data_IF_925370138274
#
_entry.id   IF_925370138274
#
_cell.length_a   1.000
_cell.length_b   1.000
_cell.length_c   1.000
_cell.angle_alpha   90.00
_cell.angle_beta   90.00
_cell.angle_gamma   90.00
#
_symmetry.space_group_name_H-M   'P 1'
#
loop_
_entity.id
_entity.type
_entity.pdbx_description
1 polymer ?
#
# COMPACT_ATOMS: atom_id res chain seq x y z
N UNK A 1 -0.40 14.47 16.64
CA UNK A 1 -0.50 12.65 17.29
C UNK A 1 -0.91 11.92 16.98
N UNK A 2 -0.26 10.79 16.38
CA UNK A 2 -0.89 9.48 14.91
C UNK A 2 -1.15 8.47 15.99
N UNK A 3 -1.98 7.70 15.88
CA UNK A 3 -1.65 6.26 16.67
C UNK A 3 -2.80 5.55 15.68
N UNK A 4 -2.26 4.52 15.61
CA UNK A 4 -2.09 3.87 14.61
C UNK A 4 -2.63 2.37 15.45
N UNK A 5 -3.79 1.96 15.26
CA UNK A 5 -4.85 0.47 15.48
C UNK A 5 -4.47 -0.70 14.57
N UNK A 6 -4.32 -2.05 14.87
CA UNK A 6 -4.54 -3.13 13.82
C UNK A 6 -5.97 -3.27 13.19
N UNK A 7 -6.17 -3.63 12.32
CA UNK A 7 -7.47 -3.89 11.36
C UNK A 7 -8.12 -4.89 12.20
N UNK A 8 -9.97 -5.08 12.07
CA UNK A 8 -10.43 -6.02 12.48
C UNK A 8 -9.83 -7.91 12.07
N UNK A 9 -8.86 -8.23 12.16
CA UNK A 9 -8.57 -9.60 12.59
C UNK A 9 -7.16 -9.65 12.51
N UNK A 10 -6.48 -8.53 12.65
CA UNK A 10 -4.68 -8.16 12.54
C UNK A 10 -4.76 -8.31 14.04
N UNK A 11 -3.69 -9.48 14.11
CA UNK A 11 -2.80 -9.76 15.42
C UNK A 11 -1.43 -8.97 15.37
N UNK A 12 -1.37 -7.22 16.19
CA UNK A 12 -0.39 -6.80 16.22
C UNK A 12 0.24 -7.08 17.43
N UNK A 13 0.14 -8.23 18.25
CA UNK A 13 0.50 -8.18 19.51
C UNK A 13 2.41 -8.34 19.80
N UNK A 14 3.34 -7.46 20.37
CA UNK A 14 4.24 -8.02 20.34
C UNK A 14 4.14 -8.64 21.90
N UNK A 15 5.41 -9.53 21.47
CA UNK A 15 5.67 -10.30 23.07
C UNK A 15 5.56 -9.19 24.32
N UNK A 16 5.99 -7.77 24.50
CA UNK A 16 6.66 -6.65 25.77
C UNK A 16 5.79 -5.30 24.49
N UNK A 17 5.27 -4.60 25.62
CA UNK A 17 5.28 -3.39 25.65
C UNK A 17 6.61 -2.32 25.06
N UNK A 18 7.00 -1.55 24.09
CA UNK A 18 8.09 -1.24 24.06
C UNK A 18 7.89 0.41 23.47
N UNK A 19 8.98 1.33 23.31
CA UNK A 19 8.91 2.33 22.84
C UNK A 19 10.16 3.09 22.22
N UNK A 20 10.10 3.76 21.14
CA UNK A 20 11.30 4.51 20.55
C UNK A 20 11.20 5.48 19.86
N UNK A 21 12.20 6.24 19.77
CA UNK A 21 12.30 7.55 19.53
C UNK A 21 13.00 7.11 18.20
N UNK A 22 12.45 7.82 17.00
CA UNK A 22 13.32 8.23 15.94
C UNK A 22 13.83 9.65 15.79
N UNK A 23 15.23 10.06 15.63
CA UNK A 23 15.62 11.09 15.09
C UNK A 23 16.12 11.28 14.00
N UNK A 24 16.08 12.00 12.65
CA UNK A 24 16.57 12.25 11.54
C UNK A 24 17.41 13.55 11.81
N UNK A 25 18.82 13.33 11.65
CA UNK A 25 19.69 14.34 11.35
C UNK A 25 19.76 14.71 9.86
N UNK A 26 20.31 15.64 9.81
CA UNK A 26 20.70 16.09 7.99
C UNK A 26 22.16 16.11 8.10
N UNK A 27 22.83 16.38 9.41
CA UNK A 27 24.67 16.90 9.64
C UNK A 27 25.20 16.15 10.94
N UNK A 28 25.61 14.74 10.53
CA UNK A 28 25.50 14.03 9.30
C UNK A 28 24.08 13.53 9.22
N UNK A 29 24.32 13.34 8.05
CA UNK A 29 22.65 12.61 7.78
C UNK A 29 23.03 10.93 8.38
N UNK A 30 22.02 11.08 9.00
CA UNK A 30 21.72 10.00 10.17
C UNK A 30 20.18 9.80 10.21
N UNK A 31 19.92 8.28 10.16
CA UNK A 31 18.58 7.93 11.24
C UNK A 31 19.18 7.55 12.61
N UNK A 32 18.54 8.13 13.58
CA UNK A 32 19.18 7.30 14.88
C UNK A 32 17.76 6.88 15.37
N UNK A 33 17.89 5.55 15.80
CA UNK A 33 16.61 5.22 16.55
C UNK A 33 17.08 4.99 18.45
N UNK A 34 16.53 5.25 19.33
CA UNK A 34 16.44 5.49 20.70
C UNK A 34 15.89 4.22 21.40
N UNK A 35 15.47 3.50 21.82
CA UNK A 35 14.69 2.55 22.24
C UNK A 35 14.97 3.50 23.67
N UNK A 36 13.66 3.51 23.62
CA UNK A 36 13.13 3.94 25.42
C UNK A 36 13.28 2.74 26.29
N UNK A 37 13.78 2.39 27.45
CA UNK A 37 13.88 1.72 28.54
C UNK A 37 13.22 2.35 29.30
N UNK A 38 11.88 1.22 29.13
CA UNK A 38 11.17 1.13 30.58
C UNK A 38 11.86 -0.06 31.45
N UNK A 39 11.69 0.69 32.76
CA UNK A 39 11.87 -0.04 33.79
C UNK A 39 11.38 -1.39 34.32
N UNK A 40 12.08 -2.07 34.40
CA UNK A 40 11.53 -3.95 34.30
C UNK A 40 11.21 -4.16 32.75
N UNK A 41 10.96 -3.58 31.96
CA UNK A 41 10.29 -3.99 30.57
C UNK A 41 12.04 -4.68 29.64
N UNK A 42 11.39 -5.78 28.79
CA UNK A 42 12.46 -6.49 28.24
C UNK A 42 12.60 -5.63 27.47
N UNK A 43 13.91 -5.34 27.12
CA UNK A 43 14.31 -4.98 25.51
C UNK A 43 13.25 -5.08 24.35
N UNK A 44 12.68 -5.00 23.21
CA UNK A 44 12.42 -5.93 22.11
C UNK A 44 13.48 -6.30 21.12
N UNK A 45 12.86 -7.39 20.32
CA UNK A 45 14.21 -7.70 19.56
C UNK A 45 14.26 -6.78 18.14
N UNK A 46 15.07 -6.90 17.73
CA UNK A 46 15.13 -6.48 16.44
C UNK A 46 14.01 -6.95 15.27
N UNK A 47 13.59 -7.71 15.47
CA UNK A 47 12.68 -8.03 14.50
C UNK A 47 11.25 -7.54 15.17
N UNK A 48 10.89 -7.43 16.00
CA UNK A 48 9.77 -6.75 16.68
C UNK A 48 9.84 -5.37 16.25
N UNK A 49 11.07 -4.72 16.55
CA UNK A 49 11.16 -3.37 15.99
C UNK A 49 10.92 -3.21 14.64
N UNK A 50 11.14 -4.09 13.70
CA UNK A 50 11.06 -4.24 12.41
C UNK A 50 10.16 -4.06 11.86
N UNK A 51 9.45 -5.05 12.48
CA UNK A 51 7.49 -5.16 12.34
C UNK A 51 7.23 -4.04 12.63
N UNK A 52 7.05 -3.01 13.71
CA UNK A 52 6.72 -2.10 14.50
C UNK A 52 6.67 -0.91 13.39
N UNK A 53 8.08 -0.82 12.67
CA UNK A 53 8.33 0.12 11.78
C UNK A 53 7.85 0.22 10.48
N UNK A 54 7.98 -1.38 10.20
CA UNK A 54 6.66 -1.46 8.56
C UNK A 54 5.58 -0.67 8.18
N UNK A 55 4.54 -1.41 10.12
CA UNK A 55 3.58 -0.98 10.11
C UNK A 55 3.24 0.38 10.07
N UNK A 56 4.23 0.86 10.80
CA UNK A 56 4.24 2.87 10.89
C UNK A 56 4.39 3.50 9.63
N UNK A 57 5.39 2.67 9.09
CA UNK A 57 5.46 3.23 7.72
C UNK A 57 4.37 3.08 6.58
N UNK A 58 3.99 1.82 6.66
CA UNK A 58 2.75 1.55 5.93
C UNK A 58 1.53 2.49 6.23
N UNK A 59 1.06 2.64 7.72
CA UNK A 59 0.20 3.68 7.89
C UNK A 59 0.44 4.90 7.10
N UNK A 60 1.84 5.74 7.69
CA UNK A 60 1.96 7.27 7.24
C UNK A 60 2.21 7.27 5.68
N UNK A 61 2.67 5.94 4.85
CA UNK A 61 2.45 5.79 3.71
C UNK A 61 0.56 6.27 3.26
N UNK A 62 -0.21 5.43 3.87
CA UNK A 62 -1.44 5.87 3.33
C UNK A 62 -2.16 7.08 3.98
N UNK A 63 -1.40 7.37 4.38
CA UNK A 63 -1.49 8.94 4.90
C UNK A 63 -1.64 10.04 4.33
N UNK A 64 -0.58 9.85 3.04
CA UNK A 64 0.22 10.92 2.42
C UNK A 64 -0.22 11.27 1.06
N UNK A 65 -1.05 9.80 0.91
CA UNK A 65 -2.52 9.93 -0.19
C UNK A 65 -3.56 11.10 -0.02
N UNK A 66 -3.70 11.30 1.31
CA UNK A 66 -4.79 11.99 1.80
C UNK A 66 -4.33 13.24 2.36
N UNK A 67 -4.57 14.42 1.68
CA UNK A 67 -4.79 15.90 1.64
C UNK A 67 -5.06 16.18 3.22
N UNK A 68 -6.66 15.85 3.29
CA UNK A 68 -7.06 15.74 4.73
C UNK A 68 -6.27 15.71 6.23
N UNK A 69 -5.42 14.85 6.15
CA UNK A 69 -4.77 14.45 7.07
C UNK A 69 -3.75 15.25 7.20
N UNK A 70 -2.99 15.39 6.10
CA UNK A 70 -1.70 16.19 6.37
C UNK A 70 -1.88 17.79 6.91
N UNK A 71 -3.33 18.39 6.67
CA UNK A 71 -3.54 19.45 7.66
C UNK A 71 -3.32 19.22 9.17
N UNK A 72 -3.69 18.25 9.72
CA UNK A 72 -3.82 17.89 11.15
C UNK A 72 -2.30 17.38 11.62
N UNK A 73 -1.89 17.35 10.74
CA UNK A 73 -0.14 16.84 11.63
C UNK A 73 0.71 18.68 10.95
N UNK A 74 0.37 19.22 10.22
CA UNK A 74 1.13 20.62 10.53
C UNK A 74 0.10 21.77 11.35
N UNK A 75 -0.60 21.03 11.90
CA UNK A 75 -1.46 21.97 12.79
C UNK A 75 -0.70 22.01 13.84
N UNK A 76 -0.20 23.64 14.56
CA UNK A 76 0.32 23.44 16.20
C UNK A 76 -0.68 22.69 16.80
N UNK A 77 -0.36 22.37 17.85
CA UNK A 77 -1.22 21.72 19.34
C UNK A 77 -1.77 23.50 20.06
N UNK A 78 -2.71 23.97 19.28
CA UNK A 78 -3.69 25.10 19.31
C UNK A 78 -3.64 25.29 21.07
N UNK A 79 -3.44 26.08 22.18
CA UNK A 79 -3.27 25.89 22.95
C UNK A 79 -4.74 25.40 23.59
N UNK A 80 -5.15 24.81 24.15
CA UNK A 80 -6.02 23.82 24.85
C UNK A 80 -7.24 24.98 25.15
N UNK A 81 -8.71 25.42 23.90
CA UNK A 81 -9.45 25.91 23.66
C UNK A 81 -10.40 25.67 24.73
N UNK A 82 -10.61 25.09 26.57
CA UNK A 82 -11.33 25.18 27.35
C UNK A 82 -12.92 25.17 27.06
N UNK A 83 -13.49 23.80 26.62
CA UNK A 83 -14.47 23.99 26.29
C UNK A 83 -15.99 23.60 27.44
N UNK A 84 -15.83 24.25 28.48
CA UNK A 84 -16.77 24.27 29.10
C UNK A 84 -17.67 25.42 28.60
N UNK A 85 -18.52 24.96 27.95
CA UNK A 85 -19.97 25.43 28.25
C UNK A 85 -21.25 24.57 27.43
N UNK A 86 -21.31 23.53 28.06
CA UNK A 86 -23.05 23.08 28.24
C UNK A 86 -23.99 23.89 27.92
N UNK A 87 -24.60 24.36 27.20
CA UNK A 87 -25.46 25.42 27.01
C UNK A 87 -26.90 24.51 26.49
N UNK A 88 -27.46 24.03 27.62
CA UNK A 88 -29.05 24.07 27.03
C UNK A 88 -29.31 24.38 26.17
N UNK A 89 -30.34 24.30 25.02
CA UNK A 89 -31.31 23.99 24.08
C UNK A 89 -31.47 22.69 24.14
N UNK A 90 -32.82 22.75 24.70
CA UNK A 90 -34.37 23.33 24.77
C UNK A 90 -35.22 22.12 24.06
N UNK A 91 -35.67 21.49 25.11
CA UNK A 91 -36.93 20.12 24.65
C UNK A 91 -38.01 20.60 24.54
N UNK A 92 -38.15 20.69 22.81
CA UNK A 92 -39.46 20.67 21.80
C UNK A 92 -38.83 20.79 20.73
N UNK A 93 -39.74 19.13 20.01
CA UNK A 93 -39.55 18.56 19.01
C UNK A 93 -39.59 17.22 18.67
N UNK A 94 -40.09 16.47 19.69
CA UNK A 94 -40.76 14.94 19.82
C UNK A 94 -41.74 14.84 19.28
N UNK A 95 -42.14 14.93 17.88
CA UNK A 95 -43.52 15.22 17.72
C UNK A 95 -43.79 14.59 15.86
N UNK A 96 -42.72 14.98 15.13
CA UNK A 96 -42.85 14.91 13.84
C UNK A 96 -42.08 13.90 12.71
N UNK A 97 -41.09 13.41 13.42
CA UNK A 97 -39.77 12.40 13.01
C UNK A 97 -40.69 10.95 12.48
N UNK A 98 -41.51 10.33 12.99
CA UNK A 98 -42.23 9.19 12.65
C UNK A 98 -43.28 8.59 11.35
N UNK A 99 -43.65 10.19 10.44
CA UNK A 99 -44.71 9.76 9.99
C UNK A 99 -43.77 9.95 8.04
N UNK A 100 -42.52 10.54 8.15
CA UNK A 100 -41.89 10.53 7.04
C UNK A 100 -40.63 9.41 6.55
N UNK A 101 -40.67 8.53 7.85
CA UNK A 101 -39.60 7.35 7.84
C UNK A 101 -40.49 6.13 6.57
N UNK A 102 -41.66 5.98 6.89
CA UNK A 102 -41.92 5.18 6.18
C UNK A 102 -42.46 5.28 5.15
N UNK A 103 -42.90 6.17 4.81
CA UNK A 103 -43.13 6.18 2.58
C UNK A 103 -41.52 6.10 1.83
N UNK A 104 -40.83 6.37 2.61
CA UNK A 104 -39.53 6.10 1.89
C UNK A 104 -38.99 4.59 1.91
N UNK A 105 -39.99 3.53 2.63
CA UNK A 105 -39.75 2.45 2.86
C UNK A 105 -40.45 1.68 1.49
N UNK A 106 -41.33 2.39 1.24
CA UNK A 106 -42.58 1.44 0.07
C UNK A 106 -42.28 1.94 -1.20
N UNK A 107 -41.63 2.67 -1.30
CA UNK A 107 -40.95 2.92 -3.17
C UNK A 107 -40.57 2.07 -3.63
N UNK A 108 -41.13 0.87 -4.82
CA UNK A 108 -40.14 0.06 -5.40
C UNK A 108 -39.25 1.07 -6.51
N UNK A 109 -38.37 1.23 -5.93
CA UNK A 109 -37.20 1.53 -6.72
C UNK A 109 -36.90 0.75 -8.35
N UNK A 110 -36.79 1.50 -9.44
CA UNK A 110 -36.68 0.99 -10.58
C UNK A 110 -34.80 0.19 -10.93
N UNK A 111 -34.94 -1.09 -10.70
CA UNK A 111 -33.51 -1.74 -11.17
C UNK A 111 -32.99 -1.41 -12.15
N UNK A 112 -31.89 0.34 -12.25
CA UNK A 112 -31.68 0.50 -13.32
C UNK A 112 -30.59 -0.16 -13.62
N UNK A 113 -30.35 -0.93 -14.79
CA UNK A 113 -29.44 -1.71 -15.22
C UNK A 113 -28.03 -0.56 -14.96
N UNK A 114 -26.53 -1.23 -14.56
CA UNK A 114 -25.38 -0.37 -15.05
C UNK A 114 -25.19 -0.58 -16.61
N UNK A 115 -25.67 0.64 -17.25
CA UNK A 115 -24.89 1.31 -18.36
C UNK A 115 -22.98 0.94 -18.26
N UNK A 116 -23.15 0.34 -19.19
CA UNK A 116 -21.49 0.14 -19.63
C UNK A 116 -21.08 1.31 -20.08
N UNK A 117 -20.18 2.49 -19.50
CA UNK A 117 -19.97 3.34 -19.95
C UNK A 117 -18.38 3.63 -18.97
N UNK A 118 -17.72 3.66 -19.54
CA UNK A 118 -15.83 4.53 -19.30
C UNK A 118 -15.57 4.23 -17.78
N UNK A 119 -14.46 3.13 -18.10
CA UNK A 119 -13.02 3.32 -17.61
C UNK A 119 -12.94 4.09 -15.92
N UNK A 120 -12.09 2.62 -15.54
CA UNK A 120 -11.75 3.02 -13.63
C UNK A 120 -10.66 3.21 -13.67
N UNK A 121 -9.85 4.34 -13.17
CA UNK A 121 -8.75 4.81 -12.24
C UNK A 121 -9.25 3.58 -10.77
N UNK A 122 -7.56 3.26 -11.14
CA UNK A 122 -7.16 2.29 -9.81
C UNK A 122 -7.75 2.72 -8.21
N UNK A 123 -8.82 2.10 -7.53
CA UNK A 123 -8.66 1.70 -6.09
C UNK A 123 -8.24 0.86 -5.51
N UNK A 124 -7.58 0.96 -5.13
CA UNK A 124 -7.47 -0.60 -4.05
C UNK A 124 -7.94 -1.54 -3.43
N UNK A 125 -8.64 -2.29 -3.63
CA UNK A 125 -9.62 -3.29 -3.70
C UNK A 125 -8.89 -4.64 -2.66
N UNK A 126 -9.45 -4.29 -1.10
CA UNK A 126 -9.75 -5.69 -0.35
C UNK A 126 -10.29 -6.80 -1.02
N UNK A 127 -9.67 -8.44 -1.34
CA UNK A 127 -10.63 -9.77 -1.72
C UNK A 127 -10.64 -10.28 0.28
N UNK A 128 -11.57 -10.64 0.84
CA UNK A 128 -11.92 -11.42 1.43
C UNK A 128 -11.84 -12.67 0.65
N UNK A 129 -10.87 -13.21 1.04
CA UNK A 129 -10.48 -14.69 0.40
C UNK A 129 -11.51 -15.66 -0.32
N UNK A 130 -12.76 -15.41 -0.44
CA UNK A 130 -13.66 -15.94 -1.65
C UNK A 130 -13.63 -15.35 -3.16
N UNK A 131 -12.90 -14.11 -3.15
CA UNK A 131 -13.05 -13.65 -4.45
C UNK A 131 -11.70 -13.25 -4.71
N UNK A 132 -10.65 -13.80 -4.91
CA UNK A 132 -9.57 -13.39 -5.17
C UNK A 132 -8.93 -13.13 -6.68
N UNK A 133 -9.58 -12.30 -7.68
CA UNK A 133 -9.48 -11.82 -8.62
C UNK A 133 -8.75 -10.64 -8.60
N UNK A 134 -7.24 -10.98 -8.15
CA UNK A 134 -6.46 -9.81 -8.62
C UNK A 134 -6.60 -9.31 -9.62
N UNK A 135 -6.10 -8.25 -10.30
CA UNK A 135 -6.32 -7.32 -11.77
C UNK A 135 -4.74 -8.24 -12.34
N UNK A 136 -4.51 -9.07 -12.21
CA UNK A 136 -3.00 -9.35 -12.20
C UNK A 136 -2.85 -8.89 -14.29
N UNK A 137 -2.70 -8.19 -14.40
CA UNK A 137 -3.02 -8.16 -16.20
C UNK A 137 -1.35 -7.71 -15.99
N UNK A 138 -0.88 -8.79 -16.69
CA UNK A 138 0.42 -9.49 -17.20
C UNK A 138 -0.12 -9.34 -18.43
N UNK A 139 1.42 -8.65 -19.52
CA UNK A 139 0.92 -8.57 -20.96
C UNK A 139 1.54 -9.88 -21.25
N UNK A 140 0.25 -9.89 -22.37
CA UNK A 140 0.31 -11.47 -23.39
C UNK A 140 2.74 -11.28 -23.70
N UNK A 141 2.71 -12.45 -23.88
CA UNK A 141 4.29 -12.41 -24.02
C UNK A 141 4.68 -11.64 -25.75
N UNK A 142 5.68 -10.69 -25.77
CA UNK A 142 5.57 -9.86 -27.25
C UNK A 142 5.92 -11.04 -28.47
N UNK A 143 5.58 -10.22 -29.25
CA UNK A 143 6.08 -11.29 -30.71
C UNK A 143 7.27 -11.03 -31.04
N UNK A 144 8.40 -9.48 -30.29
CA UNK A 144 9.14 -9.36 -30.69
C UNK A 144 10.17 -8.64 -29.20
N UNK A 145 11.50 -8.99 -29.17
CA UNK A 145 12.36 -8.50 -27.98
C UNK A 145 11.92 -6.47 -27.86
N UNK A 146 11.82 -6.50 -26.53
CA UNK A 146 12.02 -5.02 -26.46
C UNK A 146 13.70 -4.89 -26.77
N UNK A 147 13.64 -3.04 -26.86
CA UNK A 147 14.28 -2.30 -27.59
C UNK A 147 15.73 -2.57 -26.91
N UNK A 148 15.25 -2.08 -25.28
CA UNK A 148 16.12 -2.77 -24.16
C UNK A 148 16.17 -3.65 -23.39
N UNK A 149 15.84 -5.32 -24.26
CA UNK A 149 15.67 -6.11 -23.52
C UNK A 149 17.18 -7.17 -24.17
N UNK A 150 17.76 -7.78 -23.78
CA UNK A 150 18.91 -8.67 -24.16
C UNK A 150 18.74 -9.62 -25.06
N UNK A 151 19.28 -9.29 -26.02
CA UNK A 151 19.28 -10.97 -27.38
C UNK A 151 20.24 -11.55 -26.82
N UNK A 152 19.69 -13.24 -27.61
CA UNK A 152 20.77 -14.22 -27.07
C UNK A 152 22.56 -13.49 -27.53
N UNK A 153 23.54 -14.13 -26.84
CA UNK A 153 23.19 -15.29 -25.59
C UNK A 153 22.37 -14.97 -24.48
N UNK A 154 22.01 -15.27 -23.84
CA UNK A 154 21.29 -15.81 -22.05
C UNK A 154 21.88 -16.60 -21.64
N UNK A 155 21.96 -16.10 -20.51
CA UNK A 155 22.78 -17.03 -19.47
C UNK A 155 22.59 -18.04 -19.48
N UNK A 156 23.13 -19.41 -19.15
CA UNK A 156 22.44 -20.70 -18.87
C UNK A 156 22.44 -21.00 -17.66
N UNK A 157 20.74 -21.78 -17.28
CA UNK A 157 20.08 -22.24 -16.17
C UNK A 157 19.30 -20.84 -15.40
N UNK A 158 19.50 -19.83 -15.55
CA UNK A 158 19.34 -18.32 -15.15
C UNK A 158 17.85 -17.87 -16.20
N UNK A 159 18.25 -18.04 -17.00
CA UNK A 159 17.49 -17.67 -18.77
C UNK A 159 16.55 -18.36 -19.37
N UNK A 160 16.17 -18.10 -19.77
CA UNK A 160 15.10 -18.83 -21.14
C UNK A 160 15.24 -18.10 -21.99
N UNK A 161 15.69 -18.30 -23.32
CA UNK A 161 15.09 -17.38 -24.59
C UNK A 161 13.44 -17.91 -25.21
N UNK A 162 13.14 -16.73 -25.44
CA UNK A 162 11.98 -16.36 -25.74
C UNK A 162 11.88 -15.64 -26.70
N UNK A 163 11.41 -16.33 -28.18
CA UNK A 163 11.21 -14.93 -29.06
C UNK A 163 12.12 -14.20 -29.23
N UNK A 164 13.21 -14.46 -29.38
CA UNK A 164 14.70 -14.11 -29.34
C UNK A 164 15.38 -13.21 -28.09
N UNK A 165 14.47 -13.28 -27.19
CA UNK A 165 14.51 -11.97 -26.44
C UNK A 165 15.00 -12.85 -25.19
N UNK A 166 16.02 -12.77 -24.01
CA UNK A 166 16.51 -13.30 -22.41
C UNK A 166 15.44 -13.03 -21.76
N UNK A 167 14.64 -13.67 -20.88
CA UNK A 167 13.84 -13.92 -20.07
C UNK A 167 14.19 -14.61 -18.34
N UNK A 168 13.88 -13.94 -17.56
CA UNK A 168 13.64 -14.76 -16.57
C UNK A 168 12.50 -15.22 -16.48
N UNK A 169 12.37 -16.60 -15.65
CA UNK A 169 11.33 -17.34 -14.97
C UNK A 169 10.80 -17.31 -13.72
N UNK A 170 9.94 -16.78 -13.29
CA UNK A 170 9.45 -16.73 -12.36
C UNK A 170 8.96 -18.37 -11.23
N UNK A 171 9.41 -18.51 -10.55
CA UNK A 171 8.46 -19.55 -9.73
C UNK A 171 7.08 -19.51 -9.41
N UNK A 172 6.41 -18.77 -10.37
CA UNK A 172 4.92 -18.49 -10.08
C UNK A 172 4.15 -18.82 -11.85
N UNK A 173 3.21 -19.50 -11.33
CA UNK A 173 2.05 -19.69 -12.42
C UNK A 173 1.24 -18.45 -12.76
N UNK A 174 0.58 -18.27 -13.40
CA UNK A 174 -0.50 -17.34 -13.59
C UNK A 174 -1.73 -17.31 -12.87
N UNK A 175 -2.38 -16.65 -12.03
CA UNK A 175 -2.33 -15.08 -12.46
C UNK A 175 -1.09 -13.91 -12.21
N UNK A 176 -0.40 -13.59 -13.14
CA UNK A 176 1.21 -12.56 -13.41
C UNK A 176 0.77 -12.20 -12.81
N UNK A 177 1.58 -11.13 -12.01
CA UNK A 177 2.06 -10.00 -11.20
C UNK A 177 1.89 -9.72 -12.20
N UNK A 178 1.83 -7.75 -12.17
CA UNK A 178 2.30 -6.47 -13.05
C UNK A 178 3.34 -6.15 -13.24
N UNK A 179 3.77 -6.38 -14.85
CA UNK A 179 4.94 -5.72 -15.29
C UNK A 179 5.78 -6.95 -15.83
N UNK A 180 5.18 -8.29 -15.79
CA UNK A 180 5.72 -9.84 -16.12
C UNK A 180 5.10 -10.15 -17.02
N UNK A 181 5.88 -10.86 -18.48
CA UNK A 181 4.78 -11.20 -19.51
C UNK A 181 4.81 -12.91 -19.21
N UNK A 182 2.81 -13.66 -19.45
CA UNK A 182 2.56 -13.88 -19.25
C UNK A 182 2.52 -15.06 -20.80
N UNK A 183 3.08 -16.32 -20.29
CA UNK A 183 3.75 -17.13 -21.59
C UNK A 183 3.30 -18.81 -20.96
N UNK A 184 2.25 -19.19 -21.51
CA UNK A 184 2.30 -20.88 -21.43
C UNK A 184 1.84 -20.94 -19.58
N UNK A 185 1.16 -19.94 -19.35
CA UNK A 185 0.70 -20.15 -17.95
C UNK A 185 1.77 -19.37 -16.69
N UNK A 186 2.75 -19.55 -17.32
CA UNK A 186 4.03 -19.55 -16.24
C UNK A 186 4.35 -17.80 -16.64
N UNK A 187 5.20 -17.09 -15.42
CA UNK A 187 5.81 -15.30 -15.54
C UNK A 187 7.05 -15.26 -15.92
N UNK A 188 6.92 -14.41 -16.78
CA UNK A 188 8.79 -13.95 -17.13
C UNK A 188 8.81 -12.49 -17.57
N UNK A 189 10.25 -12.09 -16.39
CA UNK A 189 10.51 -10.87 -16.77
C UNK A 189 11.70 -10.80 -17.81
N UNK A 190 11.61 -9.60 -18.43
CA UNK A 190 12.70 -9.25 -19.72
C UNK A 190 14.12 -8.96 -18.96
N UNK A 191 14.98 -9.46 -19.58
CA UNK A 191 16.36 -9.53 -19.09
C UNK A 191 16.86 -7.94 -19.75
N UNK A 192 17.73 -7.37 -19.01
CA UNK A 192 17.85 -5.86 -19.38
C UNK A 192 19.64 -6.57 -20.41
N UNK A 193 19.91 -5.74 -21.76
CA UNK A 193 21.38 -5.35 -21.79
C UNK A 193 21.93 -5.15 -20.68
N UNK A 194 23.54 -5.28 -21.16
CA UNK A 194 24.24 -4.86 -20.07
C UNK A 194 24.52 -3.72 -20.88
N UNK A 195 24.74 -2.58 -19.42
CA UNK A 195 25.18 -1.12 -19.46
C UNK A 195 26.87 -0.96 -20.16
N UNK A 196 26.75 -0.14 -21.08
CA UNK A 196 28.04 -0.24 -21.76
C UNK A 196 29.09 -0.01 -21.06
N UNK A 197 30.01 -0.57 -21.01
CA UNK A 197 31.37 -0.21 -20.44
C UNK A 197 31.82 1.03 -20.83
N UNK A 198 32.62 1.79 -20.14
CA UNK A 198 33.14 3.22 -20.07
C UNK A 198 34.39 2.98 -20.47
N UNK A 199 34.52 3.29 -22.20
CA UNK A 199 35.92 3.44 -22.78
C UNK A 199 36.42 4.65 -22.16
N UNK A 200 37.93 4.08 -21.34
CA UNK A 200 39.08 5.15 -21.11
C UNK A 200 39.03 5.85 -22.92
N UNK A 201 39.29 7.06 -22.76
CA UNK A 201 39.73 7.90 -23.94
C UNK A 201 41.23 8.00 -23.82
N UNK A 202 41.61 7.49 -24.66
CA UNK A 202 43.43 7.50 -24.21
C UNK A 202 43.94 8.68 -24.92
N UNK A 203 44.34 9.91 -24.10
CA UNK A 203 45.17 11.20 -24.31
C UNK A 203 45.88 11.11 -25.91
#
# INVERSE_FOLDING_TARGET
MLVVMPGTGDDWRTSTPWSMQTTNFTEPDALVVHPKRTAGAKLPTFHEMTLGFIRLAGALAQLDGRKDVRALFSREPGAASSRHKVQRWGLTGAGLALAAGLALLLWPRPIEQPKTGDTPTEAIFFSDGQDISIPAIAYPMPETPFKEQRKPPCIPEAQVEIRGGCWNELAKTAPCPRSTAEYQGKCYVPVKKPDPQPRSVQP
#
